data_IF_718565147076
#
_entry.id   IF_718565147076
#
_cell.length_a   1.000
_cell.length_b   1.000
_cell.length_c   1.000
_cell.angle_alpha   90.00
_cell.angle_beta   90.00
_cell.angle_gamma   90.00
#
_symmetry.space_group_name_H-M   'P 1'
#
loop_
_entity.id
_entity.type
_entity.pdbx_description
1 polymer ?
#
# COMPACT_ATOMS: atom_id res chain seq x y z
N UNK A 1 11.41 5.39 -10.10
CA UNK A 1 10.94 4.40 -8.96
C UNK A 1 9.52 4.34 -9.07
N UNK A 2 9.65 2.91 -8.84
CA UNK A 2 8.01 2.46 -8.61
C UNK A 2 7.69 1.53 -7.38
N UNK A 3 7.02 1.65 -6.61
CA UNK A 3 6.62 0.42 -5.43
C UNK A 3 5.11 0.45 -5.53
N UNK A 4 4.95 -0.87 -5.52
CA UNK A 4 3.35 -1.35 -5.61
C UNK A 4 3.10 -2.32 -4.50
N UNK A 5 2.30 -2.34 -3.89
CA UNK A 5 1.39 -3.45 -3.11
C UNK A 5 0.21 -4.27 -3.64
N UNK A 6 0.56 -5.39 -3.85
CA UNK A 6 -0.70 -6.45 -4.67
C UNK A 6 -0.92 -5.64 -6.13
N UNK A 7 0.41 -4.86 -6.71
CA UNK A 7 -0.51 -4.31 -7.87
C UNK A 7 -0.94 -2.67 -7.95
N UNK A 8 -0.98 -2.47 -6.42
CA UNK A 8 -1.52 -1.09 -6.36
C UNK A 8 -0.34 0.27 -5.95
N UNK A 9 -0.02 0.85 -6.73
CA UNK A 9 1.27 1.70 -7.07
C UNK A 9 1.49 2.63 -5.75
N UNK A 10 2.15 2.86 -4.95
CA UNK A 10 2.31 4.09 -4.38
C UNK A 10 2.55 5.56 -4.58
N UNK A 11 1.66 6.10 -4.48
CA UNK A 11 1.92 7.66 -5.46
C UNK A 11 2.96 8.76 -4.90
N UNK A 12 3.37 8.62 -3.06
CA UNK A 12 4.19 9.97 -2.59
C UNK A 12 5.31 9.17 -2.07
N UNK A 13 5.91 8.28 -3.17
CA UNK A 13 7.26 7.93 -3.44
C UNK A 13 8.18 8.50 -2.80
N UNK A 14 9.31 8.68 -1.80
CA UNK A 14 10.37 9.56 -1.59
C UNK A 14 11.41 8.25 -0.85
N UNK A 15 12.44 8.81 -2.17
CA UNK A 15 13.67 8.28 -2.03
C UNK A 15 15.04 9.20 -1.29
N UNK A 16 14.87 8.11 0.45
CA UNK A 16 15.77 8.93 1.38
C UNK A 16 16.95 8.90 1.16
N UNK A 17 17.34 7.70 0.43
CA UNK A 17 19.11 7.55 0.11
C UNK A 17 18.84 5.74 -0.60
N UNK A 18 19.89 5.33 -1.59
CA UNK A 18 20.44 4.40 -2.34
C UNK A 18 19.90 3.42 -1.76
N UNK A 19 19.56 3.06 -0.83
CA UNK A 19 19.09 1.23 -0.26
C UNK A 19 17.44 1.98 0.49
N UNK A 20 16.88 2.84 0.66
CA UNK A 20 15.86 3.32 1.55
C UNK A 20 15.12 4.58 0.74
N UNK A 21 13.33 3.75 0.70
CA UNK A 21 12.70 4.72 -0.18
C UNK A 21 11.13 4.45 0.73
N UNK A 22 10.48 5.48 1.20
CA UNK A 22 9.54 6.24 1.75
C UNK A 22 8.19 5.91 0.97
N UNK A 23 6.93 5.63 1.43
CA UNK A 23 5.61 6.08 0.63
C UNK A 23 4.43 5.53 1.61
N UNK A 24 3.47 6.18 1.60
CA UNK A 24 2.20 5.80 2.08
C UNK A 24 1.24 5.07 1.49
N UNK A 25 1.49 3.40 2.27
CA UNK A 25 0.49 2.08 1.55
C UNK A 25 -0.60 2.76 1.31
N UNK A 26 -0.91 2.17 -0.11
CA UNK A 26 -2.28 2.52 -0.86
C UNK A 26 -3.20 1.79 0.13
N UNK A 27 -4.93 2.31 -0.81
CA UNK A 27 -5.72 1.49 -0.23
C UNK A 27 -5.87 0.48 -1.19
N UNK A 28 -6.29 -0.75 -0.76
CA UNK A 28 -6.32 -1.78 -0.92
C UNK A 28 -7.52 -3.22 -0.04
N UNK A 29 -8.45 -3.96 -0.36
CA UNK A 29 -8.93 -4.90 0.13
C UNK A 29 -8.18 -5.39 1.24
N UNK A 30 -8.75 -6.02 1.99
CA UNK A 30 -8.22 -7.48 3.10
C UNK A 30 -7.41 -8.27 2.31
N UNK A 31 -6.35 -8.38 2.72
CA UNK A 31 -5.53 -9.61 2.25
C UNK A 31 -3.74 -9.76 2.50
N UNK A 32 -3.44 -10.94 1.97
CA UNK A 32 -1.90 -10.69 2.06
C UNK A 32 -1.38 -10.33 0.55
N UNK A 33 -0.69 -9.78 0.19
CA UNK A 33 0.04 -8.97 -0.86
C UNK A 33 1.73 -8.92 -1.03
N UNK A 34 1.85 -9.14 -2.45
CA UNK A 34 3.44 -9.37 -2.83
C UNK A 34 3.70 -7.59 -2.78
N UNK A 35 4.99 -7.12 -2.37
CA UNK A 35 5.30 -5.53 -2.62
C UNK A 35 6.24 -6.01 -3.71
N UNK A 36 6.31 -4.89 -4.66
CA UNK A 36 7.12 -5.46 -6.45
C UNK A 36 7.74 -3.44 -5.97
N UNK A 37 8.96 -3.60 -5.95
CA UNK A 37 10.02 -2.51 -6.28
C UNK A 37 10.67 -2.33 -7.65
N UNK A 38 10.29 -1.16 -8.54
CA UNK A 38 11.54 -0.88 -9.97
C UNK A 38 12.10 0.32 -9.35
N UNK A 39 13.74 0.11 -9.41
CA UNK A 39 14.61 1.34 -9.20
C UNK A 39 14.78 1.85 -10.70
N UNK A 40 15.06 3.28 -10.80
CA UNK A 40 15.24 4.19 -11.73
C UNK A 40 16.71 3.65 -12.63
N UNK A 41 17.78 2.57 -11.66
CA UNK A 41 18.94 1.80 -12.52
C UNK A 41 17.70 0.82 -13.46
N UNK A 42 16.43 0.52 -13.60
CA UNK A 42 15.55 -0.73 -13.97
C UNK A 42 15.81 -1.82 -13.53
N UNK A 43 16.23 -2.15 -12.58
CA UNK A 43 16.53 -3.08 -11.55
C UNK A 43 14.93 -3.49 -10.75
N UNK A 44 14.93 -4.88 -10.81
CA UNK A 44 13.47 -5.03 -9.86
C UNK A 44 13.58 -5.71 -9.03
N UNK A 45 12.91 -6.18 -7.85
CA UNK A 45 12.72 -6.84 -6.69
C UNK A 45 10.80 -7.49 -6.42
N UNK A 46 10.80 -8.38 -5.84
CA UNK A 46 9.67 -8.80 -5.39
C UNK A 46 9.79 -9.62 -4.42
N UNK A 47 9.27 -8.88 -3.25
CA UNK A 47 8.88 -9.51 -1.98
C UNK A 47 7.22 -10.34 -1.66
N UNK A 48 7.55 -11.74 -1.97
CA UNK A 48 6.30 -12.46 -1.86
C UNK A 48 6.06 -12.44 -0.14
N UNK A 49 4.67 -12.18 -0.54
CA UNK A 49 3.60 -12.31 1.11
C UNK A 49 4.15 -11.30 2.56
N UNK A 50 4.32 -10.02 1.46
CA UNK A 50 5.39 -9.11 2.23
C UNK A 50 4.39 -8.21 3.04
N UNK A 51 3.20 -8.27 3.22
CA UNK A 51 1.79 -7.22 3.85
C UNK A 51 0.98 -7.47 3.67
N UNK A 52 0.10 -7.70 4.71
CA UNK A 52 -1.07 -7.74 5.03
C UNK A 52 -2.14 -6.76 5.61
N UNK A 53 -2.94 -6.36 4.29
CA UNK A 53 -4.02 -5.74 4.34
C UNK A 53 -5.11 -6.41 5.71
N UNK A 54 -5.43 -5.50 6.52
CA UNK A 54 -6.21 -5.83 7.60
C UNK A 54 -7.61 -4.97 7.69
N UNK A 55 -8.90 -5.90 7.37
CA UNK A 55 -10.43 -4.62 7.24
C UNK A 55 -10.20 -3.85 8.41
N UNK A 56 -10.17 -2.71 7.78
CA UNK A 56 -10.84 -1.70 9.18
C UNK A 56 -11.84 -1.67 9.81
N UNK A 57 -12.37 -0.82 10.85
CA UNK A 57 -13.28 -0.95 11.61
C UNK A 57 -14.67 -0.52 10.84
N UNK A 58 -15.93 -1.38 10.69
CA UNK A 58 -16.80 -0.68 10.04
C UNK A 58 -17.83 -0.05 11.35
N UNK A 59 -18.02 1.03 10.93
CA UNK A 59 -18.78 1.90 12.11
C UNK A 59 -20.17 2.04 11.27
N UNK A 60 -21.12 1.73 11.97
CA UNK A 60 -22.77 2.20 11.50
C UNK A 60 -23.53 3.07 12.75
N UNK A 61 -23.18 4.24 12.18
CA UNK A 61 -23.89 5.58 13.11
C UNK A 61 -25.28 5.16 12.78
N UNK A 62 -25.94 5.16 13.64
CA UNK A 62 -27.92 4.69 13.43
C UNK A 62 -28.27 6.30 12.92
N UNK A 63 -28.94 6.59 12.55
CA UNK A 63 -29.99 7.71 11.58
C UNK A 63 -30.82 8.10 12.79
N UNK A 64 -30.07 9.16 13.29
CA UNK A 64 -31.67 10.09 14.11
C UNK A 64 -32.40 10.53 13.27
N UNK A 65 -33.85 9.63 12.88
CA UNK A 65 -35.02 10.41 12.05
C UNK A 65 -35.65 11.49 13.53
N UNK A 66 -35.43 12.88 13.07
CA UNK A 66 -35.87 13.77 14.58
C UNK A 66 -37.45 13.76 13.47
N UNK A 67 -38.66 12.66 13.71
CA UNK A 67 -40.50 12.58 13.23
C UNK A 67 -40.76 13.69 14.86
#
# INVERSE_FOLDING_TARGET
>A
MRITFGGVPCMDIEVIDPSTARCTTPSHPEGVVDIAVINPGGQSVILENAYTYIKGWSIFLPVISYR
#
